data_IF_664293424393
#
_entry.id   IF_664293424393
#
_cell.length_a   1.000
_cell.length_b   1.000
_cell.length_c   1.000
_cell.angle_alpha   90.00
_cell.angle_beta   90.00
_cell.angle_gamma   90.00
#
_symmetry.space_group_name_H-M   'P 1'
#
loop_
_entity.id
_entity.type
_entity.pdbx_description
1 polymer ?
#
# COMPACT_ATOMS: atom_id res chain seq x y z
N UNK A 1 -0.13 -6.73 -14.24
CA UNK A 1 0.85 -5.03 -13.94
C UNK A 1 0.88 -4.57 -12.47
N UNK A 2 1.54 -3.80 -12.00
CA UNK A 2 2.05 -3.58 -11.06
C UNK A 2 2.52 -2.14 -10.90
N UNK A 3 2.28 -0.70 -10.37
CA UNK A 3 2.75 0.18 -10.24
C UNK A 3 2.70 0.69 -8.52
N UNK A 4 4.05 0.99 -8.43
CA UNK A 4 4.48 1.50 -6.99
C UNK A 4 5.04 2.66 -6.95
N UNK A 5 5.08 3.61 -6.24
CA UNK A 5 5.61 4.80 -5.68
C UNK A 5 6.80 5.00 -4.60
N UNK A 6 7.61 5.47 -4.67
CA UNK A 6 8.13 5.46 -2.99
C UNK A 6 8.27 7.02 -2.33
N UNK A 7 7.10 7.53 -1.68
CA UNK A 7 6.99 8.79 -1.04
C UNK A 7 6.90 8.86 0.12
N UNK A 8 7.80 9.92 0.72
CA UNK A 8 8.07 10.61 2.18
C UNK A 8 8.46 8.99 2.64
N UNK A 9 9.35 7.97 2.18
CA UNK A 9 10.03 6.98 2.75
C UNK A 9 8.71 5.78 3.03
N UNK A 10 8.02 6.05 2.12
CA UNK A 10 6.45 4.94 2.01
C UNK A 10 6.20 4.59 0.65
N UNK A 11 6.16 2.95 0.58
CA UNK A 11 5.92 2.11 -0.61
C UNK A 11 3.80 2.58 -0.75
N UNK A 12 3.92 3.60 -1.88
CA UNK A 12 2.33 3.76 -2.29
C UNK A 12 1.81 2.62 -3.22
N UNK A 13 0.86 1.81 -3.16
CA UNK A 13 0.64 0.81 -4.14
C UNK A 13 -0.28 1.96 -5.02
N UNK A 14 0.07 2.13 -6.27
CA UNK A 14 -0.36 2.90 -7.26
C UNK A 14 -2.01 2.13 -8.10
N UNK A 15 -1.32 0.41 -8.20
CA UNK A 15 -2.09 -0.17 -8.99
C UNK A 15 -2.16 -1.50 -8.80
N UNK A 16 -2.75 -2.28 -8.39
CA UNK A 16 -2.34 -4.00 -8.66
C UNK A 16 -3.54 -4.44 -9.44
N UNK A 17 -2.76 -5.22 -10.61
CA UNK A 17 -3.88 -5.56 -11.58
C UNK A 17 -3.91 -7.37 -11.66
N UNK A 18 -3.44 -7.34 -10.17
CA UNK A 18 -3.32 -8.58 -10.46
C UNK A 18 -4.55 -9.40 -8.86
N UNK A 19 -4.98 -10.78 -8.72
CA UNK A 19 -5.55 -11.26 -7.48
C UNK A 19 -4.89 -11.04 -6.41
N UNK A 20 -3.56 -11.01 -6.10
CA UNK A 20 -2.64 -10.99 -5.02
C UNK A 20 -2.88 -9.67 -4.19
N UNK A 21 -3.21 -10.30 -2.87
CA UNK A 21 -2.83 -9.18 -1.92
C UNK A 21 -1.79 -8.66 -1.06
N UNK A 22 -0.97 -8.01 -2.45
CA UNK A 22 0.29 -7.15 -2.52
C UNK A 22 0.38 -6.41 -1.06
N UNK A 23 -0.01 -5.72 -0.51
CA UNK A 23 0.38 -4.88 0.58
C UNK A 23 0.62 -5.98 1.74
N UNK A 24 -0.03 -7.15 1.73
CA UNK A 24 -0.12 -8.50 2.77
C UNK A 24 1.53 -8.94 2.35
N UNK A 25 1.63 -9.23 0.84
CA UNK A 25 2.72 -9.33 0.95
C UNK A 25 4.30 -8.99 1.38
N UNK A 26 3.94 -7.53 1.05
CA UNK A 26 5.05 -6.70 1.31
C UNK A 26 4.85 -6.75 3.31
N UNK A 27 4.45 -6.52 3.52
CA UNK A 27 3.80 -7.55 5.41
C UNK A 27 4.50 -8.40 5.35
N UNK A 28 4.80 -9.32 4.76
CA UNK A 28 5.50 -10.85 5.09
C UNK A 28 6.86 -10.84 4.52
N UNK A 29 7.24 -9.74 3.76
CA UNK A 29 8.69 -9.61 3.35
C UNK A 29 9.39 -9.02 4.15
N UNK A 30 8.63 -8.40 5.26
CA UNK A 30 9.63 -7.68 6.28
C UNK A 30 9.03 -6.18 6.16
N UNK A 31 8.88 -5.43 5.58
CA UNK A 31 7.85 -4.18 5.39
C UNK A 31 6.59 -4.02 6.47
N UNK A 32 6.84 -2.66 7.03
CA UNK A 32 6.02 -2.58 8.75
C UNK A 32 4.85 -2.10 7.87
N UNK A 33 3.37 -2.44 8.16
CA UNK A 33 2.18 -1.73 7.94
C UNK A 33 2.09 -0.42 7.28
N UNK A 34 2.50 0.36 8.48
CA UNK A 34 2.79 2.14 8.42
C UNK A 34 3.48 2.38 7.58
N UNK A 35 4.09 1.37 7.05
CA UNK A 35 5.33 1.92 5.65
C UNK A 35 4.27 1.87 4.61
N UNK A 36 3.34 1.33 4.35
CA UNK A 36 2.91 0.98 3.27
C UNK A 36 1.31 1.96 3.37
N UNK A 37 0.80 2.32 1.62
CA UNK A 37 -0.21 2.93 1.52
C UNK A 37 -1.10 2.51 0.72
N UNK A 38 -2.00 2.03 0.58
CA UNK A 38 -3.09 1.97 -0.58
C UNK A 38 -3.02 3.06 -1.26
N UNK A 39 -2.64 3.60 -2.06
CA UNK A 39 -2.64 4.45 -3.29
C UNK A 39 -3.55 4.51 -4.00
N UNK A 40 -4.16 3.84 -4.82
CA UNK A 40 -5.63 3.52 -4.90
C UNK A 40 -6.92 3.95 -4.36
N UNK A 41 -6.79 4.04 -3.05
CA UNK A 41 -7.68 4.19 -2.01
C UNK A 41 -7.85 5.87 -2.05
N UNK A 42 -9.34 6.41 -2.47
CA UNK A 42 -9.52 7.52 -1.99
C UNK A 42 -8.83 7.97 -0.34
N UNK A 43 -8.12 9.21 0.02
CA UNK A 43 -8.02 9.29 1.20
C UNK A 43 -8.38 9.43 2.42
N UNK A 44 -10.01 9.42 1.93
CA UNK A 44 -10.80 8.97 3.06
C UNK A 44 -10.97 7.79 3.47
N UNK A 45 -10.75 7.03 2.86
CA UNK A 45 -10.81 5.28 2.65
C UNK A 45 -9.74 4.59 3.16
N UNK A 46 -8.29 5.23 3.23
CA UNK A 46 -7.63 5.03 3.73
C UNK A 46 -7.39 4.52 5.33
N UNK A 47 -8.17 5.44 6.12
CA UNK A 47 -7.86 5.84 7.54
C UNK A 47 -8.51 4.22 7.77
N UNK A 48 -9.91 3.51 7.19
CA UNK A 48 -10.18 2.32 7.58
C UNK A 48 -9.64 0.78 6.87
N UNK A 49 -8.20 1.38 7.05
CA UNK A 49 -7.33 -0.20 6.05
C UNK A 49 -6.69 -0.48 7.34
N UNK A 50 -5.58 -1.54 7.37
CA UNK A 50 -4.70 -1.70 8.36
C UNK A 50 -3.42 -0.93 8.01
N UNK A 51 -3.45 -0.44 7.06
CA UNK A 51 -1.80 0.35 6.01
C UNK A 51 -1.57 2.12 6.77
N UNK A 52 -1.09 2.77 6.21
CA UNK A 52 -0.80 3.83 5.96
C UNK A 52 -1.92 4.77 5.53
N UNK A 53 -1.84 5.82 5.98
CA UNK A 53 -3.24 7.43 5.35
C UNK A 53 -2.27 8.02 3.82
N UNK A 54 -1.30 8.20 4.84
CA UNK A 54 -0.39 8.75 3.63
C UNK A 54 1.30 8.34 4.15
#
# INVERSE_FOLDING_TARGET
>A
MLHFDILNGKIWIQYNGTEELIAEKLVECGVPNYDIVIGFYSPFKRQFTAYAVE
#
